data_IF_402810825370
#
_entry.id   IF_402810825370
#
_cell.length_a   1.000
_cell.length_b   1.000
_cell.length_c   1.000
_cell.angle_alpha   90.00
_cell.angle_beta   90.00
_cell.angle_gamma   90.00
#
_symmetry.space_group_name_H-M   'P 1'
#
loop_
_entity.id
_entity.type
_entity.pdbx_description
1 polymer ?
#
# COMPACT_ATOMS: atom_id res chain seq x y z
N UNK A 1 -5.27 -2.38 49.91
CA UNK A 1 -4.87 -1.21 49.05
C UNK A 1 -4.03 -1.85 48.30
N UNK A 2 -2.47 -2.19 48.85
CA UNK A 2 -1.32 -2.48 48.34
C UNK A 2 -1.47 -3.98 47.35
N UNK A 3 -2.10 -4.77 47.57
CA UNK A 3 -2.44 -5.87 46.68
C UNK A 3 -3.31 -5.25 45.26
N UNK A 4 -4.33 -4.27 45.52
CA UNK A 4 -5.35 -4.23 44.49
C UNK A 4 -4.37 -3.26 43.27
N UNK A 5 -3.43 -2.03 43.69
CA UNK A 5 -2.36 -1.29 42.98
C UNK A 5 -1.38 -2.41 42.36
N UNK A 6 -1.38 -3.47 42.79
CA UNK A 6 -0.21 -4.57 42.36
C UNK A 6 -1.06 -5.21 41.28
N UNK A 7 -1.75 -6.16 41.06
CA UNK A 7 -2.90 -6.17 40.36
C UNK A 7 -2.94 -5.25 38.70
N UNK A 8 -3.13 -4.03 39.18
CA UNK A 8 -3.47 -3.08 38.38
C UNK A 8 -2.26 -2.57 37.56
N UNK A 9 -1.25 -2.59 38.17
CA UNK A 9 0.71 -2.79 37.88
C UNK A 9 0.44 -3.59 36.49
N UNK A 10 0.26 -4.69 37.05
CA UNK A 10 0.25 -6.45 36.01
C UNK A 10 -0.22 -6.19 34.95
N UNK A 11 -1.80 -5.80 35.08
CA UNK A 11 -2.45 -5.61 33.75
C UNK A 11 -2.12 -4.38 33.06
N UNK A 12 -1.79 -3.46 33.69
CA UNK A 12 -1.40 -2.36 32.42
C UNK A 12 -0.43 -2.94 31.95
N UNK A 13 1.01 -3.17 32.45
CA UNK A 13 2.01 -3.79 31.54
C UNK A 13 1.93 -4.64 30.75
N UNK A 14 0.63 -5.76 31.19
CA UNK A 14 0.52 -7.00 30.14
C UNK A 14 0.01 -6.19 29.35
N UNK A 15 -1.00 -5.12 29.13
CA UNK A 15 -1.67 -4.56 28.47
C UNK A 15 -0.80 -3.53 27.50
N UNK A 16 -0.34 -2.92 27.88
CA UNK A 16 0.86 -2.23 27.43
C UNK A 16 1.86 -3.18 26.30
N UNK A 17 2.44 -3.98 26.71
CA UNK A 17 3.33 -5.28 26.22
C UNK A 17 2.21 -5.67 25.08
N UNK A 18 0.81 -6.10 25.17
CA UNK A 18 0.21 -6.67 24.31
C UNK A 18 0.11 -5.79 23.24
N UNK A 19 -0.16 -4.30 23.46
CA UNK A 19 -0.28 -3.00 22.13
C UNK A 19 0.89 -3.20 21.60
N UNK A 20 2.42 -3.30 22.19
CA UNK A 20 3.73 -2.99 21.68
C UNK A 20 3.43 -4.39 20.80
N UNK A 21 3.38 -5.51 20.99
CA UNK A 21 3.23 -6.64 20.23
C UNK A 21 2.30 -6.32 19.10
N UNK A 22 1.60 -6.19 19.09
CA UNK A 22 0.48 -6.06 18.34
C UNK A 22 0.65 -4.77 17.35
N UNK A 23 0.65 -3.51 17.63
CA UNK A 23 1.17 -2.35 17.23
C UNK A 23 2.83 -2.20 16.60
N UNK A 24 3.37 -3.25 16.35
CA UNK A 24 4.97 -3.13 16.29
C UNK A 24 5.23 -2.35 15.47
N UNK A 25 4.57 -2.25 14.00
CA UNK A 25 4.59 -1.61 12.82
C UNK A 25 4.80 0.44 12.91
N UNK A 26 3.75 0.55 13.60
CA UNK A 26 3.32 2.01 14.40
C UNK A 26 3.93 2.34 15.19
N UNK A 27 4.61 1.45 16.10
CA UNK A 27 6.09 1.92 17.06
C UNK A 27 7.31 1.94 16.16
N UNK A 28 7.57 1.10 15.10
CA UNK A 28 8.60 0.98 14.21
C UNK A 28 8.31 2.31 13.89
N UNK A 29 7.34 2.83 12.91
CA UNK A 29 7.21 4.33 12.72
C UNK A 29 7.56 5.61 13.52
N UNK A 30 7.12 5.46 14.19
CA UNK A 30 6.94 6.16 15.60
C UNK A 30 8.51 6.74 16.16
N UNK A 31 9.58 5.53 16.24
CA UNK A 31 10.39 5.09 16.52
C UNK A 31 11.69 4.57 16.08
N UNK A 32 11.85 4.51 14.77
CA UNK A 32 12.50 4.01 13.77
C UNK A 32 14.01 3.72 14.46
N UNK A 33 14.88 4.39 15.07
CA UNK A 33 16.10 4.46 15.42
C UNK A 33 15.84 3.38 17.05
N UNK A 34 14.70 3.30 17.64
CA UNK A 34 14.45 1.78 18.66
C UNK A 34 14.75 0.20 17.76
N UNK A 35 14.49 0.22 16.41
CA UNK A 35 14.48 -0.71 16.03
C UNK A 35 15.92 -0.89 14.92
N UNK A 36 16.87 -0.30 15.10
CA UNK A 36 17.90 0.18 14.39
C UNK A 36 18.20 0.53 12.87
N UNK A 37 17.20 1.58 12.77
CA UNK A 37 17.53 2.15 11.42
C UNK A 37 17.63 3.63 11.84
N UNK A 38 18.34 4.36 10.14
CA UNK A 38 18.99 5.78 10.40
C UNK A 38 18.05 6.43 9.57
N UNK A 39 17.72 8.00 9.93
CA UNK A 39 17.49 8.40 8.94
C UNK A 39 18.35 9.44 7.73
N UNK A 40 17.76 8.64 6.36
CA UNK A 40 18.64 8.73 5.12
C UNK A 40 17.59 9.99 4.56
N UNK A 41 16.73 10.44 4.43
CA UNK A 41 16.07 11.74 3.87
C UNK A 41 14.56 11.49 4.76
N UNK A 42 14.02 12.81 4.07
CA UNK A 42 12.72 13.34 4.89
C UNK A 42 11.78 12.22 4.96
N UNK A 43 11.15 11.43 6.06
CA UNK A 43 10.63 10.37 6.22
C UNK A 43 11.02 8.97 5.59
N UNK A 44 12.32 9.10 5.40
CA UNK A 44 12.48 7.68 4.88
C UNK A 44 13.96 7.24 5.86
N UNK A 45 14.03 6.53 6.73
CA UNK A 45 14.83 5.34 7.42
C UNK A 45 15.20 3.86 6.86
N UNK A 46 16.55 3.60 6.90
CA UNK A 46 17.03 2.48 6.57
C UNK A 46 18.25 1.91 7.39
N UNK A 47 17.70 0.28 7.14
CA UNK A 47 18.46 -0.30 8.43
C UNK A 47 19.94 -0.29 8.50
N UNK A 48 20.76 0.28 9.54
CA UNK A 48 21.98 0.83 9.66
C UNK A 48 22.95 0.26 9.34
N UNK A 49 22.77 -1.07 9.27
CA UNK A 49 23.25 -2.75 8.39
C UNK A 49 23.51 -2.43 7.05
N UNK A 50 22.57 -1.61 6.62
CA UNK A 50 22.59 -2.06 4.86
C UNK A 50 23.84 -1.05 4.43
N UNK A 51 24.83 -2.00 3.88
CA UNK A 51 26.09 -1.26 2.81
C UNK A 51 25.60 -0.15 1.98
N UNK A 52 26.50 1.48 1.98
CA UNK A 52 26.45 2.00 1.52
C UNK A 52 25.73 2.18 0.03
N UNK A 53 26.35 1.49 -0.93
CA UNK A 53 25.90 0.78 -2.31
C UNK A 53 24.35 0.46 -2.29
N UNK A 54 24.32 -0.11 -1.40
CA UNK A 54 22.89 -0.78 -1.16
C UNK A 54 21.39 0.28 -1.14
N UNK A 55 22.06 1.01 -0.27
CA UNK A 55 21.51 1.90 0.19
C UNK A 55 20.53 2.92 -0.07
N UNK A 56 22.01 3.36 -1.22
CA UNK A 56 21.73 4.20 -2.34
C UNK A 56 20.89 3.65 -3.35
N UNK A 57 21.06 2.51 -4.14
CA UNK A 57 19.68 1.77 -5.08
C UNK A 57 18.91 1.73 -4.52
N UNK A 58 18.62 1.44 -3.58
CA UNK A 58 17.14 1.47 -2.55
C UNK A 58 16.61 2.81 -2.97
N UNK A 59 16.78 3.79 -2.25
CA UNK A 59 16.39 5.58 -2.05
C UNK A 59 16.41 5.77 -3.46
N UNK A 60 17.05 5.13 -4.64
CA UNK A 60 16.98 5.35 -6.17
C UNK A 60 15.58 4.53 -6.51
N UNK A 61 15.08 3.47 -6.04
CA UNK A 61 14.45 2.92 -6.47
C UNK A 61 13.28 3.60 -6.15
N UNK A 62 12.95 4.07 -4.60
CA UNK A 62 11.98 4.82 -3.98
C UNK A 62 11.65 6.13 -4.57
N UNK A 63 12.66 6.55 -5.29
CA UNK A 63 12.47 7.69 -6.00
C UNK A 63 11.59 7.78 -7.36
N UNK A 64 11.90 6.54 -7.92
CA UNK A 64 11.33 5.91 -9.05
C UNK A 64 9.81 5.46 -9.18
N UNK A 65 9.90 5.33 -7.88
CA UNK A 65 8.48 4.66 -7.41
C UNK A 65 7.85 5.95 -7.40
N UNK A 66 8.04 7.05 -6.45
CA UNK A 66 7.27 8.10 -6.22
C UNK A 66 7.27 8.69 -7.58
N UNK A 67 8.29 8.76 -8.46
CA UNK A 67 7.69 9.66 -9.48
C UNK A 67 6.66 8.63 -10.40
N UNK A 68 6.60 7.45 -10.49
CA UNK A 68 5.80 6.39 -11.12
C UNK A 68 4.53 7.25 -10.60
N UNK A 69 3.92 6.79 -9.14
CA UNK A 69 2.83 7.38 -8.45
C UNK A 69 2.60 8.87 -8.74
N UNK A 70 3.33 9.81 -8.66
CA UNK A 70 2.74 10.89 -9.08
C UNK A 70 2.93 11.43 -10.52
N UNK A 71 3.45 10.98 -11.55
CA UNK A 71 3.10 10.81 -12.66
C UNK A 71 1.14 10.89 -12.84
N UNK A 72 0.88 9.30 -12.41
CA UNK A 72 0.25 8.44 -12.65
C UNK A 72 -1.15 9.64 -11.95
N UNK A 73 -1.30 10.03 -10.74
CA UNK A 73 -2.00 10.74 -9.95
C UNK A 73 -2.13 12.23 -10.19
N UNK A 74 -1.07 12.81 -10.85
CA UNK A 74 -1.21 13.93 -11.11
C UNK A 74 -0.40 15.17 -9.91
N UNK A 75 0.57 14.31 -9.51
CA UNK A 75 1.23 14.85 -8.13
C UNK A 75 0.86 13.72 -7.01
N UNK A 76 2.04 13.55 -6.05
CA UNK A 76 2.04 12.83 -4.75
C UNK A 76 1.20 14.08 -3.76
N UNK A 77 0.96 13.34 -2.98
CA UNK A 77 -0.09 14.25 -1.71
C UNK A 77 0.01 13.92 -0.47
N UNK A 78 0.32 12.52 -0.55
CA UNK A 78 0.81 11.89 0.54
C UNK A 78 1.78 11.22 0.66
N UNK A 79 2.89 11.89 1.73
CA UNK A 79 3.84 10.97 1.70
C UNK A 79 4.28 10.08 3.50
N UNK A 80 4.27 8.89 2.76
CA UNK A 80 4.18 7.68 3.64
C UNK A 80 5.67 7.61 5.00
N UNK A 81 5.69 7.54 6.02
CA UNK A 81 6.83 7.20 6.39
C UNK A 81 7.93 5.60 6.27
N UNK A 82 8.66 6.17 5.93
CA UNK A 82 9.41 4.96 4.82
C UNK A 82 10.38 3.97 5.46
N UNK A 83 9.89 2.91 5.67
CA UNK A 83 11.26 2.03 6.82
C UNK A 83 11.42 1.12 5.48
N UNK A 84 12.76 0.98 5.03
CA UNK A 84 13.63 -0.33 4.09
C UNK A 84 14.84 -1.17 5.10
N UNK A 85 14.26 -2.17 5.24
CA UNK A 85 15.04 -3.57 5.71
C UNK A 85 16.26 -3.83 4.71
N UNK A 86 17.41 -4.22 5.22
CA UNK A 86 18.33 -5.35 4.22
C UNK A 86 18.12 -6.68 4.54
N UNK A 87 17.52 -6.91 5.70
CA UNK A 87 17.41 -8.10 6.82
C UNK A 87 16.12 -8.84 6.80
N UNK A 88 15.61 -9.87 6.24
CA UNK A 88 14.66 -10.34 6.86
C UNK A 88 14.05 -10.19 8.32
N UNK A 89 14.95 -10.22 9.42
CA UNK A 89 14.98 -10.20 10.65
C UNK A 89 14.89 -8.69 11.02
N UNK A 90 15.22 -7.59 10.48
CA UNK A 90 14.74 -6.40 10.62
C UNK A 90 13.80 -6.32 10.07
N UNK A 91 12.79 -6.97 9.03
CA UNK A 91 11.85 -6.36 8.60
C UNK A 91 10.91 -6.96 9.77
N UNK A 92 10.79 -8.44 10.02
CA UNK A 92 10.62 -9.06 11.18
C UNK A 92 10.00 -8.28 12.37
N UNK A 93 11.15 -7.37 13.06
CA UNK A 93 11.36 -6.58 13.66
C UNK A 93 10.42 -5.39 14.05
N UNK A 94 10.18 -5.00 12.64
CA UNK A 94 9.14 -3.82 12.56
C UNK A 94 7.92 -4.11 12.58
N UNK A 95 7.58 -5.70 12.52
CA UNK A 95 5.96 -5.72 12.34
C UNK A 95 5.72 -6.20 10.96
N UNK A 96 6.90 -5.95 9.71
CA UNK A 96 6.30 -6.45 8.85
C UNK A 96 6.14 -8.21 9.05
N UNK A 97 5.41 -8.91 8.01
CA UNK A 97 4.92 -10.08 8.30
C UNK A 97 3.93 -10.84 7.13
N UNK A 98 4.62 -11.87 6.20
CA UNK A 98 3.93 -12.53 4.98
C UNK A 98 4.09 -11.74 3.48
N UNK A 99 4.40 -10.51 3.77
CA UNK A 99 4.32 -9.33 2.56
C UNK A 99 5.91 -9.44 2.00
N UNK A 100 6.22 -8.86 0.87
CA UNK A 100 7.45 -7.69 0.58
C UNK A 100 7.52 -6.65 0.82
N UNK A 101 6.46 -5.93 0.49
CA UNK A 101 6.24 -4.82 0.87
C UNK A 101 5.25 -4.48 1.42
N UNK A 102 4.73 -3.94 2.38
CA UNK A 102 3.70 -3.61 2.84
C UNK A 102 3.55 -2.09 3.22
N UNK A 103 1.77 -1.42 3.32
CA UNK A 103 1.16 -0.15 3.58
C UNK A 103 0.03 -0.26 4.56
N UNK A 104 -0.01 0.70 5.88
CA UNK A 104 -0.77 0.86 6.70
C UNK A 104 -1.79 1.95 6.22
N UNK A 105 -3.02 2.30 5.45
CA UNK A 105 -3.63 3.08 5.34
C UNK A 105 -2.57 4.17 4.55
N UNK A 106 -2.58 5.42 4.70
CA UNK A 106 -2.00 6.90 3.99
C UNK A 106 -0.56 6.80 4.60
N UNK A 107 -0.07 6.31 5.83
CA UNK A 107 0.93 6.83 6.88
C UNK A 107 2.48 6.12 7.09
N UNK A 108 2.79 5.08 6.60
CA UNK A 108 3.46 4.14 6.07
C UNK A 108 4.08 3.29 5.38
N UNK A 109 4.89 2.67 5.09
CA UNK A 109 5.53 2.25 3.77
C UNK A 109 6.38 1.18 4.60
N UNK A 110 6.36 -0.05 4.66
CA UNK A 110 7.58 -1.45 5.36
C UNK A 110 8.22 -2.26 3.89
N UNK A 111 9.36 -1.80 3.69
CA UNK A 111 10.01 -2.83 3.06
C UNK A 111 10.59 -3.45 3.48
N UNK A 112 10.65 -4.93 3.04
CA UNK A 112 11.60 -5.61 3.34
C UNK A 112 12.54 -5.94 2.04
N UNK A 113 13.23 -6.72 1.99
CA UNK A 113 14.88 -6.83 1.28
C UNK A 113 14.45 -7.05 -0.03
N UNK A 114 13.46 -7.97 -0.18
CA UNK A 114 12.99 -8.94 -1.54
C UNK A 114 11.75 -7.60 -2.01
N UNK A 115 11.38 -6.62 -1.20
CA UNK A 115 10.25 -5.40 -1.86
C UNK A 115 11.47 -4.17 -2.23
N UNK A 116 12.70 -4.13 -2.45
CA UNK A 116 13.33 -2.86 -2.72
C UNK A 116 13.47 -3.69 -3.93
N UNK A 117 12.07 -3.15 -5.09
CA UNK A 117 11.58 -3.19 -6.25
C UNK A 117 10.90 -1.92 -6.31
N UNK A 118 11.11 -1.34 -8.01
CA UNK A 118 10.32 -0.13 -8.31
C UNK A 118 8.82 -0.52 -8.55
N UNK A 119 8.38 -1.99 -9.02
CA UNK A 119 6.68 -2.01 -9.38
C UNK A 119 6.31 -2.28 -7.74
N UNK A 120 6.74 -3.55 -6.91
CA UNK A 120 6.36 -3.21 -5.31
C UNK A 120 5.86 -1.94 -4.57
N UNK A 121 7.20 -1.41 -4.53
CA UNK A 121 7.23 0.01 -3.69
C UNK A 121 5.97 1.25 -4.74
N UNK A 122 6.08 0.81 -5.94
CA UNK A 122 5.13 1.78 -6.87
C UNK A 122 3.61 1.27 -6.58
N UNK A 123 3.43 -0.27 -6.69
CA UNK A 123 1.87 -0.41 -5.87
C UNK A 123 1.99 0.00 -4.41
N UNK A 124 2.59 0.13 -3.78
CA UNK A 124 2.03 0.43 -2.31
C UNK A 124 1.84 1.62 -2.09
N UNK A 125 2.88 2.54 -2.50
CA UNK A 125 2.92 3.61 -2.73
C UNK A 125 1.20 4.52 -3.14
N UNK A 126 0.91 3.59 -4.55
CA UNK A 126 -0.37 3.94 -4.66
C UNK A 126 -1.66 3.76 -3.92
N UNK A 127 -1.45 2.67 -3.06
CA UNK A 127 -2.83 2.53 -2.09
C UNK A 127 -2.18 3.58 -1.16
N UNK A 128 -1.14 3.81 -0.44
CA UNK A 128 -0.65 5.33 0.22
C UNK A 128 -1.42 5.99 -0.40
N UNK A 129 -1.34 6.37 -1.37
CA UNK A 129 -1.68 7.91 -2.39
C UNK A 129 -3.33 7.60 -2.31
N UNK A 130 -3.77 6.45 -3.06
CA UNK A 130 -5.42 5.89 -2.88
C UNK A 130 -6.41 6.99 -1.66
N UNK A 131 -5.77 6.28 -0.93
CA UNK A 131 -6.16 6.04 0.77
C UNK A 131 -6.23 7.45 1.23
N UNK A 132 -4.83 8.00 1.13
CA UNK A 132 -5.10 9.09 1.45
C UNK A 132 -5.87 10.10 0.99
N UNK A 133 -5.84 10.62 -0.53
CA UNK A 133 -7.32 11.17 -1.21
C UNK A 133 -8.37 10.82 -1.01
N UNK A 134 -8.75 9.85 -0.61
CA UNK A 134 -10.19 9.27 -0.12
C UNK A 134 -10.72 9.69 1.32
N UNK A 135 -9.18 9.59 2.02
CA UNK A 135 -9.58 9.88 3.50
C UNK A 135 -9.78 8.66 4.54
N UNK A 136 -9.15 8.60 5.71
CA UNK A 136 -8.64 7.20 6.35
C UNK A 136 -10.45 6.55 6.95
N UNK A 137 -11.02 7.69 6.57
CA UNK A 137 -12.60 7.36 7.34
C UNK A 137 -13.33 6.68 6.55
N UNK A 138 -13.39 7.45 5.55
CA UNK A 138 -13.90 6.65 3.86
C UNK A 138 -13.55 5.33 3.67
N UNK A 139 -12.13 5.13 3.74
CA UNK A 139 -11.76 3.73 3.30
C UNK A 139 -12.15 2.89 4.17
N UNK A 140 -11.95 2.78 5.49
CA UNK A 140 -13.10 1.94 6.60
C UNK A 140 -14.54 1.69 6.39
N UNK A 141 -14.83 2.63 5.93
CA UNK A 141 -16.54 2.47 5.79
C UNK A 141 -16.49 1.89 4.40
N UNK A 142 -15.50 1.30 3.73
CA UNK A 142 -15.77 0.76 2.14
C UNK A 142 -15.92 1.46 0.76
N UNK A 143 -15.50 3.08 0.98
CA UNK A 143 -15.80 3.45 -0.10
C UNK A 143 -15.01 3.12 -1.12
N UNK A 144 -14.45 2.40 -1.15
CA UNK A 144 -13.46 2.35 -2.43
C UNK A 144 -13.67 0.47 -2.56
N UNK A 145 -14.01 -0.15 -3.39
CA UNK A 145 -14.13 -1.40 -3.38
C UNK A 145 -12.09 -2.06 -3.80
N UNK A 146 -11.75 -3.47 -3.00
CA UNK A 146 -10.76 -3.43 -2.61
C UNK A 146 -10.13 -4.32 -4.41
N UNK A 147 -11.18 -4.51 -5.29
CA UNK A 147 -10.54 -5.07 -6.45
C UNK A 147 -10.44 -3.82 -7.29
N UNK A 148 -10.72 -2.44 -6.97
CA UNK A 148 -10.46 -1.21 -7.41
C UNK A 148 -9.19 -1.22 -6.97
N UNK A 149 -9.15 -0.71 -5.80
CA UNK A 149 -7.97 -0.41 -5.13
C UNK A 149 -6.92 -0.88 -5.47
N UNK A 150 -6.77 -2.18 -5.88
CA UNK A 150 -5.74 -3.37 -6.25
C UNK A 150 -5.87 -3.16 -7.73
N UNK A 151 -6.88 -3.23 -8.21
CA UNK A 151 -6.68 -2.76 -10.10
C UNK A 151 -5.51 -1.34 -10.27
N UNK A 152 -5.92 -0.22 -9.21
CA UNK A 152 -4.99 1.15 -9.89
C UNK A 152 -3.97 0.86 -9.19
N UNK A 153 -3.42 -0.17 -8.16
CA UNK A 153 -2.19 -0.21 -7.88
C UNK A 153 -1.08 -1.18 -8.58
N UNK A 154 -2.07 -2.01 -9.41
CA UNK A 154 -1.22 -2.55 -10.67
C UNK A 154 -0.83 -1.88 -11.74
N UNK A 155 -1.76 -1.34 -12.27
CA UNK A 155 -1.81 -0.53 -13.13
C UNK A 155 -0.65 1.04 -12.96
N UNK A 156 -0.87 1.62 -11.68
CA UNK A 156 0.44 2.24 -11.45
C UNK A 156 1.50 1.72 -11.19
N UNK A 157 1.67 0.49 -10.65
CA UNK A 157 2.68 0.07 -10.79
C UNK A 157 3.51 -0.62 -12.18
N UNK A 158 2.67 -0.54 -13.03
CA UNK A 158 3.26 -1.06 -14.14
C UNK A 158 3.57 -2.86 -14.16
N UNK A 159 3.16 -3.77 -13.58
CA UNK A 159 3.12 -4.56 -13.53
C UNK A 159 3.70 -5.71 -14.64
N UNK A 160 4.41 -6.14 -14.88
CA UNK A 160 4.07 -7.09 -16.40
C UNK A 160 4.10 -8.26 -15.73
N UNK A 161 3.64 -8.83 -14.53
CA UNK A 161 3.20 -9.98 -14.21
C UNK A 161 1.53 -10.19 -14.61
N UNK A 162 0.99 -8.80 -14.81
CA UNK A 162 -0.59 -8.95 -14.48
C UNK A 162 -1.15 -7.64 -15.35
N UNK A 163 -0.34 -7.21 -16.52
CA UNK A 163 -0.83 -6.25 -17.72
C UNK A 163 -0.07 -7.20 -18.67
N UNK A 164 -0.94 -7.22 -19.68
CA UNK A 164 -0.69 -7.22 -21.55
C UNK A 164 0.76 -6.17 -21.61
N UNK A 165 1.47 -6.32 -22.25
CA UNK A 165 2.39 -5.15 -22.86
C UNK A 165 1.93 -4.12 -23.31
N UNK A 166 2.12 -2.79 -22.89
CA UNK A 166 2.09 -1.68 -23.41
C UNK A 166 1.71 -1.38 -24.90
N UNK A 167 0.44 -1.08 -25.69
CA UNK A 167 0.44 -0.81 -26.87
C UNK A 167 -0.38 0.43 -27.08
N UNK A 168 -0.07 1.02 -27.86
CA UNK A 168 -0.76 2.54 -28.63
C UNK A 168 -2.30 2.23 -29.23
N UNK A 169 -2.89 2.74 -27.88
CA UNK A 169 -4.64 2.42 -28.30
C UNK A 169 -4.86 1.28 -28.02
N UNK A 170 -4.32 0.54 -26.74
CA UNK A 170 -5.00 -0.59 -26.55
C UNK A 170 -4.96 -0.79 -25.18
N UNK A 171 -6.25 -1.25 -24.63
CA UNK A 171 -5.85 -1.47 -22.90
C UNK A 171 -4.90 -2.71 -22.58
N UNK A 172 -4.60 -3.00 -21.09
CA UNK A 172 -3.36 -3.71 -20.77
C UNK A 172 -3.80 -5.03 -20.40
N UNK A 173 -5.01 -5.24 -20.61
CA UNK A 173 -5.59 -6.63 -20.15
C UNK A 173 -4.86 -7.70 -20.69
N UNK A 174 -4.38 -8.06 -19.36
CA UNK A 174 -3.63 -9.59 -19.14
C UNK A 174 -4.67 -10.62 -19.09
N UNK A 175 -5.89 -10.34 -18.56
CA UNK A 175 -7.08 -11.19 -18.40
C UNK A 175 -8.14 -10.51 -18.63
N UNK A 176 -9.64 -11.06 -18.71
CA UNK A 176 -10.52 -10.39 -19.22
C UNK A 176 -11.15 -9.71 -17.61
N UNK A 177 -11.84 -9.08 -17.52
CA UNK A 177 -12.97 -8.31 -16.75
C UNK A 177 -14.08 -9.47 -16.07
N UNK A 178 -14.00 -9.48 -15.27
CA UNK A 178 -14.97 -10.58 -14.32
C UNK A 178 -15.89 -9.86 -13.53
N UNK A 179 -17.47 -10.46 -13.34
CA UNK A 179 -18.05 -9.81 -12.75
C UNK A 179 -18.24 -9.73 -11.49
N UNK A 180 -17.88 -10.88 -10.96
CA UNK A 180 -17.96 -11.25 -9.63
C UNK A 180 -16.60 -10.72 -8.53
N UNK A 181 -16.14 -9.58 -8.87
CA UNK A 181 -14.71 -9.06 -7.83
C UNK A 181 -15.24 -8.55 -6.75
N UNK A 182 -14.50 -9.19 -5.49
CA UNK A 182 -14.16 -9.25 -4.32
C UNK A 182 -14.64 -7.20 -3.92
N UNK A 183 -15.59 -7.20 -3.06
CA UNK A 183 -15.37 -5.59 -2.97
C UNK A 183 -14.63 -5.25 -1.76
N UNK A 184 -14.71 -6.24 -0.69
CA UNK A 184 -14.26 -6.28 0.84
C UNK A 184 -12.69 -6.73 1.22
N UNK A 185 -11.68 -6.37 1.25
CA UNK A 185 -10.08 -6.96 1.46
C UNK A 185 -10.51 -8.15 2.19
N UNK A 186 -11.31 -8.55 2.97
CA UNK A 186 -11.44 -9.77 3.61
C UNK A 186 -11.57 -11.08 2.70
N UNK A 187 -12.41 -10.44 1.51
CA UNK A 187 -13.16 -11.35 0.82
C UNK A 187 -11.79 -11.37 -0.56
N UNK A 188 -11.40 -9.80 -0.61
CA UNK A 188 -10.15 -10.10 -1.60
C UNK A 188 -8.83 -11.44 -1.53
N UNK A 189 -8.20 -11.06 0.02
CA UNK A 189 -7.67 -12.37 0.56
C UNK A 189 -8.29 -13.46 0.31
N UNK A 190 -9.41 -13.76 0.37
CA UNK A 190 -9.65 -15.07 0.17
C UNK A 190 -9.96 -15.81 -1.28
N UNK A 191 -10.26 -14.65 -2.01
CA UNK A 191 -10.56 -15.51 -3.60
C UNK A 191 -9.34 -14.99 -4.06
N UNK A 192 -8.27 -14.14 -3.30
CA UNK A 192 -6.51 -14.24 -3.76
C UNK A 192 -5.93 -15.97 -3.39
N UNK A 193 -5.99 -16.24 -2.42
CA UNK A 193 -6.05 -17.58 -2.52
C UNK A 193 -6.56 -18.78 -2.98
N UNK A 194 -7.66 -18.73 -3.86
CA UNK A 194 -7.99 -19.29 -4.76
C UNK A 194 -7.68 -19.24 -6.17
N UNK A 195 -7.73 -17.83 -6.42
CA UNK A 195 -7.99 -17.21 -8.41
C UNK A 195 -6.13 -16.61 -8.72
N UNK A 196 -5.43 -16.84 -7.20
CA UNK A 196 -4.01 -16.42 -7.44
C UNK A 196 -3.74 -15.07 -8.53
N UNK A 197 -2.78 -15.00 -9.49
CA UNK A 197 -2.32 -14.04 -10.33
C UNK A 197 -3.87 -13.46 -10.91
N UNK A 198 -4.96 -13.92 -11.53
CA UNK A 198 -5.82 -14.22 -12.28
C UNK A 198 -6.32 -12.93 -11.64
N UNK A 199 -7.20 -12.91 -10.48
CA UNK A 199 -7.65 -11.89 -9.38
C UNK A 199 -7.06 -10.63 -9.84
N UNK A 200 -5.42 -10.07 -9.61
CA UNK A 200 -4.77 -8.87 -9.94
C UNK A 200 -4.99 -8.66 -11.38
N UNK A 201 -5.16 -9.41 -12.37
CA UNK A 201 -4.85 -9.05 -13.84
C UNK A 201 -6.41 -8.43 -14.40
N UNK A 202 -7.16 -9.60 -13.82
CA UNK A 202 -8.50 -9.11 -13.89
C UNK A 202 -9.43 -8.00 -13.11
N UNK A 203 -8.36 -7.36 -11.94
CA UNK A 203 -8.99 -6.20 -11.58
C UNK A 203 -8.23 -5.03 -12.06
N UNK A 204 -7.35 -5.33 -12.40
CA UNK A 204 -6.28 -4.24 -13.45
C UNK A 204 -6.95 -3.90 -14.89
N UNK A 205 -7.42 -5.11 -15.80
CA UNK A 205 -8.37 -4.76 -16.88
C UNK A 205 -9.32 -4.07 -16.70
N UNK A 206 -10.03 -4.14 -15.67
CA UNK A 206 -11.47 -3.99 -15.23
C UNK A 206 -11.50 -2.57 -15.31
N UNK A 207 -10.46 -1.86 -14.37
CA UNK A 207 -9.83 -0.34 -14.05
C UNK A 207 -9.14 0.17 -15.07
N UNK A 208 -8.55 -0.67 -16.01
CA UNK A 208 -7.97 -0.20 -17.21
C UNK A 208 -9.02 0.59 -18.29
N UNK A 209 -9.68 -0.47 -18.25
CA UNK A 209 -10.59 -0.53 -19.67
C UNK A 209 -12.09 0.77 -19.15
N UNK A 210 -12.42 1.48 -17.91
CA UNK A 210 -12.99 2.15 -17.44
C UNK A 210 -12.32 3.18 -17.04
N UNK A 211 -11.12 3.20 -16.70
CA UNK A 211 -10.20 4.84 -17.16
C UNK A 211 -10.04 4.89 -18.67
N UNK A 212 -10.01 4.27 -19.69
CA UNK A 212 -9.96 4.87 -20.99
C UNK A 212 -11.41 5.16 -21.62
N UNK A 213 -12.74 4.76 -21.03
CA UNK A 213 -13.61 5.07 -21.22
C UNK A 213 -14.01 6.24 -20.58
N UNK A 214 -13.32 6.58 -19.76
CA UNK A 214 -13.30 8.18 -18.87
C UNK A 214 -12.43 8.98 -18.78
N UNK A 215 -11.65 8.54 -19.96
CA UNK A 215 -10.50 10.19 -20.17
C UNK A 215 -9.31 9.63 -19.87
N UNK A 216 -9.03 9.16 -19.48
CA UNK A 216 -7.48 7.95 -18.81
C UNK A 216 -6.99 8.44 -17.51
N UNK A 217 -5.89 8.05 -17.53
CA UNK A 217 -5.51 8.06 -15.83
C UNK A 217 -6.18 9.72 -14.87
N UNK A 218 -6.41 10.45 -15.49
CA UNK A 218 -6.88 11.95 -14.83
C UNK A 218 -8.33 11.05 -13.60
N UNK A 219 -9.05 10.32 -14.87
CA UNK A 219 -10.40 9.67 -14.22
C UNK A 219 -10.49 9.25 -12.86
N UNK A 220 -9.13 8.29 -12.34
CA UNK A 220 -8.70 8.03 -10.70
C UNK A 220 -8.85 9.19 -9.94
N UNK A 221 -8.15 9.60 -9.73
CA UNK A 221 -7.99 11.14 -8.91
C UNK A 221 -9.47 11.89 -8.79
N UNK A 222 -10.27 12.00 -9.70
CA UNK A 222 -11.07 12.94 -10.12
C UNK A 222 -12.17 11.79 -9.21
N UNK A 223 -12.08 10.57 -9.77
CA UNK A 223 -13.27 9.59 -8.71
C UNK A 223 -13.41 9.90 -7.53
N UNK A 224 -11.40 9.50 -6.80
CA UNK A 224 -11.55 9.65 -5.55
C UNK A 224 -11.61 10.90 -4.82
N UNK A 225 -11.47 12.20 -5.61
CA UNK A 225 -12.08 13.32 -5.17
C UNK A 225 -13.70 13.36 -5.04
N UNK A 226 -14.27 12.66 -5.83
CA UNK A 226 -15.77 12.60 -5.11
C UNK A 226 -16.47 11.99 -4.33
N UNK A 227 -15.51 10.53 -4.48
CA UNK A 227 -15.90 10.00 -3.26
C UNK A 227 -15.46 10.89 -1.45
N UNK A 228 -14.48 11.58 -1.90
CA UNK A 228 -13.79 12.29 -0.27
C UNK A 228 -15.05 12.70 -0.19
N UNK A 229 -16.32 13.10 -0.97
CA UNK A 229 -17.32 14.33 -0.90
C UNK A 229 -18.30 14.29 -0.81
N UNK A 230 -18.38 12.47 -0.25
CA UNK A 230 -19.52 11.74 0.31
C UNK A 230 -19.96 10.86 -0.80
N UNK A 231 -19.61 10.92 -2.10
CA UNK A 231 -20.40 10.23 -3.38
C UNK A 231 -20.35 9.03 -3.45
N UNK A 232 -21.27 8.01 -3.40
CA UNK A 232 -21.04 6.69 -3.26
C UNK A 232 -20.34 6.17 -5.01
N UNK A 233 -19.20 5.12 -4.53
CA UNK A 233 -18.76 4.38 -5.88
C UNK A 233 -19.87 4.03 -6.93
N UNK A 234 -20.85 3.35 -6.39
CA UNK A 234 -21.66 2.65 -7.57
C UNK A 234 -22.57 3.45 -8.22
N UNK A 235 -22.13 5.03 -7.99
CA UNK A 235 -22.38 6.30 -8.60
C UNK A 235 -22.22 6.43 -9.02
N UNK A 236 -20.69 6.53 -9.19
CA UNK A 236 -19.62 6.97 -9.77
C UNK A 236 -19.07 6.66 -11.09
N UNK A 237 -18.73 4.92 -10.71
CA UNK A 237 -18.64 4.16 -11.30
C UNK A 237 -19.09 3.47 -12.52
N UNK A 238 -19.33 3.79 -13.85
CA UNK A 238 -20.06 3.41 -14.67
C UNK A 238 -19.18 2.12 -15.52
N UNK A 239 -19.48 0.73 -15.74
CA UNK A 239 -18.52 -0.28 -16.59
C UNK A 239 -18.74 0.16 -17.84
#
# INVERSE_FOLDING_TARGET
>A
MLRSAAWLMLILALFLGFILLVARPVVAVACPWCFGLEKTAEGVYVEAAMPAAARQHALQLLTQAEERVGNFYGGLQHAPRTLICATPRCFERIGGGGTRVGSVGSFELLVAPEGINVVLMSHELSHVELHGRVGLWHMELGAVPAWFDEGVAVLVSDDPQYLAPARHGRDRCAAGPQADMPVDPADWRAQLEERGDLLYASAACQVDLWMIANGGPPAVPALLAKLRDGQTFDSLYKP
#
